data_IF_364438574230
#
_entry.id   IF_364438574230
#
_cell.length_a   1.000
_cell.length_b   1.000
_cell.length_c   1.000
_cell.angle_alpha   90.00
_cell.angle_beta   90.00
_cell.angle_gamma   90.00
#
_symmetry.space_group_name_H-M   'P 1'
#
loop_
_entity.id
_entity.type
_entity.pdbx_description
1 polymer ?
#
# COMPACT_ATOMS: atom_id res chain seq x y z
N UNK A 1 19.66 -42.21 7.77
CA UNK A 1 19.54 -41.06 7.98
C UNK A 1 20.11 -39.42 7.41
N UNK A 2 21.41 -39.54 7.09
CA UNK A 2 21.45 -38.29 6.08
C UNK A 2 21.12 -37.52 4.86
N UNK A 3 20.60 -38.99 4.32
CA UNK A 3 19.57 -38.95 2.98
C UNK A 3 18.27 -38.45 3.19
N UNK A 4 17.41 -38.65 4.46
CA UNK A 4 16.39 -38.55 4.76
C UNK A 4 16.46 -37.10 5.45
N UNK A 5 17.52 -36.70 6.37
CA UNK A 5 17.57 -35.57 6.78
C UNK A 5 17.67 -34.52 5.54
N UNK A 6 18.53 -34.83 4.46
CA UNK A 6 18.44 -34.22 3.20
C UNK A 6 17.44 -33.79 2.44
N UNK A 7 16.74 -34.67 2.23
CA UNK A 7 15.48 -34.62 1.76
C UNK A 7 14.41 -33.90 2.36
N UNK A 8 14.12 -34.14 4.06
CA UNK A 8 13.48 -33.27 4.32
C UNK A 8 14.03 -31.75 4.70
N UNK A 9 15.18 -30.95 4.47
CA UNK A 9 15.73 -30.21 4.60
C UNK A 9 15.31 -29.76 3.16
N UNK A 10 15.57 -30.00 2.16
CA UNK A 10 15.34 -29.67 0.58
C UNK A 10 14.01 -28.89 0.43
N UNK A 11 12.86 -30.59 1.26
CA UNK A 11 11.47 -30.28 1.35
C UNK A 11 11.18 -28.96 1.65
N UNK A 12 11.42 -28.90 2.92
CA UNK A 12 11.21 -27.12 3.80
C UNK A 12 11.94 -26.45 3.16
N UNK A 13 12.73 -26.23 2.54
CA UNK A 13 13.57 -24.72 1.84
C UNK A 13 12.34 -24.61 0.45
N UNK A 14 11.97 -25.78 0.15
CA UNK A 14 11.15 -25.76 -1.21
C UNK A 14 9.73 -24.75 -0.38
N UNK A 15 9.57 -25.51 0.26
CA UNK A 15 7.90 -25.19 1.05
C UNK A 15 8.18 -23.51 1.35
N UNK A 16 9.47 -22.62 1.48
CA UNK A 16 9.65 -21.77 2.26
C UNK A 16 10.04 -20.20 1.17
N UNK A 17 10.28 -21.37 -0.38
CA UNK A 17 10.72 -20.37 -1.29
C UNK A 17 9.05 -19.17 -2.20
N UNK A 18 9.61 -18.37 -2.06
CA UNK A 18 8.81 -17.32 -3.55
C UNK A 18 7.90 -18.15 -4.58
N UNK A 19 8.70 -18.82 -5.36
CA UNK A 19 7.71 -19.73 -5.72
C UNK A 19 6.70 -21.11 -5.11
N UNK A 20 6.94 -21.45 -4.09
CA UNK A 20 6.02 -22.22 -3.67
C UNK A 20 4.73 -21.07 -3.47
N UNK A 21 5.50 -20.23 -2.28
CA UNK A 21 4.08 -19.58 -2.10
C UNK A 21 3.51 -18.77 -2.64
N UNK A 22 3.89 -18.04 -3.79
CA UNK A 22 3.02 -17.04 -4.58
C UNK A 22 2.88 -18.23 -6.05
N UNK A 23 3.54 -19.70 -6.47
CA UNK A 23 2.66 -19.87 -7.79
C UNK A 23 2.03 -21.48 -6.80
N UNK A 24 2.54 -22.08 -6.14
CA UNK A 24 1.77 -23.49 -6.01
C UNK A 24 0.08 -23.58 -5.89
N UNK A 25 -0.58 -22.07 -5.14
CA UNK A 25 -1.83 -21.88 -5.30
C UNK A 25 -1.77 -20.30 -6.05
N UNK A 26 -1.75 -20.75 -7.23
CA UNK A 26 -1.35 -19.52 -8.19
C UNK A 26 -2.95 -18.50 -8.03
N UNK A 27 -4.08 -19.75 -8.16
CA UNK A 27 -5.16 -18.96 -8.52
C UNK A 27 -6.27 -18.32 -6.90
N UNK A 28 -5.27 -18.20 -6.23
CA UNK A 28 -5.36 -17.38 -4.26
C UNK A 28 -4.10 -16.69 -4.43
N UNK A 29 -3.26 -16.66 -4.86
CA UNK A 29 -1.99 -16.17 -4.23
C UNK A 29 -1.50 -14.85 -5.90
N UNK A 30 -1.97 -15.50 -6.56
CA UNK A 30 -1.61 -14.52 -7.81
C UNK A 30 -1.58 -13.26 -7.22
N UNK A 31 -2.79 -12.65 -6.63
CA UNK A 31 -2.63 -10.92 -6.32
C UNK A 31 -1.71 -10.35 -5.40
N UNK A 32 -1.15 -11.22 -4.67
CA UNK A 32 -0.38 -10.73 -3.60
C UNK A 32 1.14 -11.54 -4.20
N UNK A 33 1.55 -12.23 -4.97
CA UNK A 33 2.33 -12.88 -5.58
C UNK A 33 2.74 -11.21 -6.64
N UNK A 34 2.23 -11.18 -7.66
CA UNK A 34 2.23 -9.80 -8.53
C UNK A 34 2.38 -8.42 -7.57
N UNK A 35 1.82 -8.04 -6.89
CA UNK A 35 2.30 -7.23 -5.91
C UNK A 35 3.80 -7.40 -5.26
N UNK A 36 4.07 -8.73 -4.89
CA UNK A 36 5.27 -8.71 -4.36
C UNK A 36 6.28 -8.32 -5.17
N UNK A 37 6.06 -9.05 -6.66
CA UNK A 37 7.36 -8.87 -7.74
C UNK A 37 7.96 -7.28 -7.84
N UNK A 38 6.77 -6.23 -7.98
CA UNK A 38 7.15 -5.20 -8.52
C UNK A 38 7.64 -3.96 -7.03
N UNK A 39 7.37 -4.78 -5.34
CA UNK A 39 7.59 -3.88 -4.11
C UNK A 39 8.93 -3.33 -4.16
N UNK A 40 9.60 -2.49 -2.73
CA UNK A 40 10.79 -3.15 -2.23
C UNK A 40 11.41 -3.69 -1.70
N UNK A 41 10.43 -4.87 -1.21
CA UNK A 41 10.60 -6.12 -0.83
C UNK A 41 11.03 -7.13 -1.76
N UNK A 42 10.73 -7.00 -3.06
CA UNK A 42 10.38 -8.48 -4.06
C UNK A 42 11.92 -9.03 -4.00
N UNK A 43 13.10 -8.59 -3.33
CA UNK A 43 14.10 -9.68 -2.87
C UNK A 43 14.11 -10.44 -1.57
N UNK A 44 13.42 -10.04 -0.76
CA UNK A 44 13.09 -10.09 0.16
C UNK A 44 11.87 -11.29 0.67
N UNK A 45 12.55 -12.97 0.92
CA UNK A 45 11.47 -14.35 0.62
C UNK A 45 10.44 -14.12 1.54
N UNK A 46 9.31 -14.59 1.09
CA UNK A 46 7.91 -14.37 2.10
C UNK A 46 8.04 -15.40 3.45
N UNK A 47 8.83 -15.79 3.46
CA UNK A 47 8.60 -16.80 4.69
C UNK A 47 9.71 -16.02 5.77
N UNK A 48 10.51 -15.20 5.34
CA UNK A 48 11.35 -13.76 6.29
C UNK A 48 9.97 -12.96 7.05
N UNK A 49 9.09 -12.57 6.66
CA UNK A 49 7.98 -11.83 6.71
C UNK A 49 6.94 -12.56 7.59
N UNK A 50 6.33 -13.58 7.04
CA UNK A 50 5.11 -14.33 7.07
C UNK A 50 5.30 -15.47 8.43
N UNK A 51 7.14 -16.08 8.17
CA UNK A 51 7.32 -17.22 8.92
C UNK A 51 7.63 -16.60 10.24
N UNK A 52 9.08 -16.12 10.13
CA UNK A 52 10.43 -15.45 11.01
C UNK A 52 10.95 -17.00 11.12
N UNK A 53 12.13 -16.85 11.83
CA UNK A 53 13.45 -17.52 12.52
C UNK A 53 12.32 -18.16 14.15
N UNK A 54 12.75 -19.69 13.87
CA UNK A 54 12.68 -20.42 15.25
C UNK A 54 11.79 -21.38 15.09
N UNK A 55 11.65 -22.16 16.30
CA UNK A 55 10.96 -23.58 16.12
C UNK A 55 9.95 -23.11 16.59
N UNK A 56 8.93 -22.96 17.08
CA UNK A 56 7.70 -22.15 17.34
C UNK A 56 6.76 -22.01 16.34
N UNK A 57 7.99 -20.38 15.83
CA UNK A 57 7.05 -20.00 14.64
C UNK A 57 7.23 -21.01 13.26
N UNK A 58 8.09 -22.34 13.68
CA UNK A 58 8.18 -22.63 12.32
C UNK A 58 6.66 -23.87 12.41
N UNK A 59 6.70 -24.33 13.73
CA UNK A 59 5.54 -25.39 14.15
C UNK A 59 3.97 -24.78 13.41
N UNK A 60 4.10 -23.21 13.90
CA UNK A 60 2.30 -22.49 13.68
C UNK A 60 2.28 -22.47 12.34
N UNK A 61 3.43 -21.77 11.35
CA UNK A 61 3.41 -21.79 10.39
C UNK A 61 2.88 -22.49 9.36
N UNK A 62 4.00 -24.46 9.53
CA UNK A 62 3.13 -25.47 8.92
C UNK A 62 2.01 -26.09 9.51
N UNK A 63 1.15 -25.38 10.98
CA UNK A 63 -0.45 -26.08 11.14
C UNK A 63 -0.70 -25.28 10.65
N UNK A 64 -0.64 -23.65 10.64
CA UNK A 64 -1.82 -22.58 9.52
C UNK A 64 -1.96 -23.06 7.85
N UNK A 65 -0.12 -23.28 7.57
CA UNK A 65 -0.16 -23.85 6.17
C UNK A 65 -1.09 -25.45 6.02
N UNK A 66 -1.29 -26.08 6.54
CA UNK A 66 -1.80 -27.03 6.46
C UNK A 66 -3.90 -26.86 6.55
N UNK A 67 -3.94 -25.82 7.15
CA UNK A 67 -5.11 -25.23 7.26
C UNK A 67 -5.67 -24.74 6.24
N UNK A 68 -4.18 -24.05 5.31
CA UNK A 68 -4.63 -23.28 4.19
C UNK A 68 -4.70 -24.31 3.10
N UNK A 69 -4.11 -25.34 2.78
CA UNK A 69 -4.22 -26.16 2.13
C UNK A 69 -5.59 -26.40 1.44
N UNK A 70 -5.84 -27.17 3.13
CA UNK A 70 -7.72 -27.60 3.04
C UNK A 70 -8.64 -26.05 2.52
N UNK A 71 -8.18 -25.85 3.24
CA UNK A 71 -8.97 -24.09 2.44
C UNK A 71 -9.09 -23.59 0.93
N UNK A 72 -7.99 -24.17 0.94
CA UNK A 72 -7.61 -23.99 -1.13
C UNK A 72 -8.49 -25.20 -1.69
N UNK A 73 -8.37 -26.39 -1.35
CA UNK A 73 -8.57 -27.34 -1.71
C UNK A 73 -10.38 -27.90 -1.93
N UNK A 74 -10.45 -27.34 -0.47
CA UNK A 74 -12.46 -27.02 -0.12
C UNK A 74 -12.94 -25.72 -0.89
N UNK A 75 -12.47 -25.03 -0.84
CA UNK A 75 -13.12 -23.66 -1.51
C UNK A 75 -13.42 -23.21 -0.62
N UNK A 76 -12.63 -23.21 1.05
CA UNK A 76 -13.53 -22.55 2.22
C UNK A 76 -12.36 -20.94 2.24
N UNK A 77 -12.59 -20.20 1.79
CA UNK A 77 -12.00 -18.90 1.78
C UNK A 77 -12.24 -18.12 1.07
N UNK A 78 -12.30 -16.58 2.72
CA UNK A 78 -13.36 -15.26 1.76
C UNK A 78 -12.87 -14.92 0.41
N UNK A 79 -13.23 -14.18 -0.42
CA UNK A 79 -12.93 -13.15 -1.10
C UNK A 79 -13.56 -12.06 -1.27
N UNK A 80 -12.62 -10.55 -1.73
CA UNK A 80 -11.35 -11.20 -1.11
C UNK A 80 -10.92 -11.36 0.30
N UNK A 81 -9.55 -11.65 0.93
CA UNK A 81 -9.14 -12.42 2.24
C UNK A 81 -9.21 -10.84 3.37
N UNK A 82 -9.70 -11.12 3.82
CA UNK A 82 -9.79 -9.99 4.63
C UNK A 82 -8.68 -9.42 5.54
N UNK A 83 -8.59 -7.74 5.44
CA UNK A 83 -7.59 -7.41 6.37
C UNK A 83 -8.41 -6.93 7.56
N UNK A 84 -7.80 -6.25 8.75
CA UNK A 84 -6.23 -6.57 8.66
C UNK A 84 -5.62 -8.12 8.87
N UNK A 85 -4.60 -8.71 8.58
CA UNK A 85 -4.14 -10.26 9.58
C UNK A 85 -4.16 -9.91 10.56
N UNK A 86 -4.53 -10.66 11.38
CA UNK A 86 -4.45 -11.19 12.73
C UNK A 86 -3.20 -11.90 13.46
N UNK A 87 -3.01 -13.03 12.65
CA UNK A 87 -1.65 -13.55 12.80
C UNK A 87 -0.25 -13.47 12.31
N UNK A 88 0.06 -12.16 11.68
CA UNK A 88 1.43 -11.40 11.58
C UNK A 88 1.96 -11.68 12.63
N UNK A 89 3.24 -11.76 12.76
CA UNK A 89 4.38 -11.81 13.86
C UNK A 89 4.58 -9.73 14.00
N UNK A 90 4.53 -9.82 15.09
CA UNK A 90 5.10 -8.48 15.79
C UNK A 90 5.99 -7.27 14.81
N UNK A 91 5.71 -6.14 14.33
CA UNK A 91 6.89 -5.37 13.59
C UNK A 91 8.43 -5.86 14.67
N UNK A 92 8.82 -5.88 15.54
CA UNK A 92 9.80 -5.54 16.04
C UNK A 92 10.51 -7.13 16.07
N UNK A 93 9.77 -7.90 15.65
CA UNK A 93 10.45 -9.49 15.10
C UNK A 93 10.43 -9.97 13.53
N UNK A 94 9.99 -8.74 12.77
CA UNK A 94 10.05 -8.80 11.31
C UNK A 94 10.77 -7.46 10.65
N UNK A 95 9.46 -6.37 10.76
CA UNK A 95 10.14 -5.10 9.90
C UNK A 95 11.41 -4.22 10.94
N UNK A 96 12.26 -4.54 11.80
CA UNK A 96 13.30 -4.21 12.74
C UNK A 96 14.33 -4.92 12.22
N UNK A 97 13.97 -5.87 12.27
CA UNK A 97 15.59 -7.19 11.73
C UNK A 97 16.51 -6.18 10.76
N UNK A 98 15.72 -5.38 9.64
CA UNK A 98 15.87 -4.35 8.77
C UNK A 98 15.72 -2.68 8.53
N UNK A 99 14.42 -2.35 9.43
CA UNK A 99 14.16 -1.28 9.82
C UNK A 99 14.55 -0.79 10.70
N UNK A 100 15.85 -0.39 11.40
CA UNK A 100 16.01 0.62 12.88
C UNK A 100 15.65 1.54 13.50
N UNK A 101 14.14 1.65 13.92
CA UNK A 101 13.67 3.27 14.70
C UNK A 101 14.09 4.35 15.01
N UNK A 102 15.59 3.69 15.85
CA UNK A 102 16.25 4.55 16.38
C UNK A 102 17.42 5.38 15.48
N UNK A 103 17.72 4.64 14.21
CA UNK A 103 18.48 5.09 13.13
C UNK A 103 17.82 6.07 11.97
N UNK A 104 17.55 7.48 12.69
CA UNK A 104 16.87 7.84 12.23
C UNK A 104 18.22 8.70 10.51
N UNK A 105 16.92 8.56 9.10
CA UNK A 105 18.09 8.63 7.97
C UNK A 105 17.16 10.41 7.62
N UNK A 106 16.78 11.12 7.88
CA UNK A 106 16.64 12.43 7.66
C UNK A 106 15.18 12.12 6.90
N UNK A 107 14.48 13.40 6.93
CA UNK A 107 13.37 14.22 6.35
C UNK A 107 13.38 13.50 4.85
N UNK A 108 11.88 13.47 4.06
CA UNK A 108 12.00 12.80 2.75
C UNK A 108 11.02 13.84 1.89
N UNK A 109 11.68 14.11 0.95
CA UNK A 109 11.47 14.78 -0.31
C UNK A 109 10.96 13.90 -1.11
N UNK A 110 9.26 13.99 -1.51
CA UNK A 110 8.82 13.39 -2.23
C UNK A 110 8.10 13.92 -3.56
N UNK A 111 8.29 14.19 -4.69
CA UNK A 111 7.97 14.80 -6.08
C UNK A 111 6.55 13.74 -6.46
N UNK A 112 5.93 14.44 -6.95
CA UNK A 112 4.93 13.79 -7.60
C UNK A 112 4.61 14.22 -8.82
N UNK A 113 4.45 13.41 -10.01
CA UNK A 113 3.84 14.31 -11.76
C UNK A 113 2.34 13.67 -11.17
N UNK A 114 1.48 14.35 -11.59
CA UNK A 114 0.10 14.65 -11.76
C UNK A 114 -0.06 15.22 -13.03
N UNK A 115 -0.94 14.44 -13.72
CA UNK A 115 -1.57 15.05 -15.43
C UNK A 115 -3.16 15.69 -15.28
N UNK A 116 -2.98 16.70 -15.62
CA UNK A 116 -4.99 17.26 -16.24
C UNK A 116 -5.41 16.19 -17.02
N UNK A 117 -6.58 16.31 -16.96
CA UNK A 117 -7.95 15.41 -17.82
C UNK A 117 -8.39 16.35 -18.57
N UNK A 118 -7.45 17.40 -19.60
CA UNK A 118 -7.40 18.01 -20.51
C UNK A 118 -6.77 18.08 -21.98
N UNK A 119 -7.05 18.30 -23.00
CA UNK A 119 -6.31 17.85 -24.15
C UNK A 119 -4.73 18.07 -24.07
N UNK A 120 -4.43 18.37 -23.56
CA UNK A 120 -2.51 18.86 -23.28
C UNK A 120 -2.38 17.79 -22.91
N UNK A 121 -2.47 17.01 -21.49
CA UNK A 121 -2.41 16.23 -20.72
C UNK A 121 -1.95 16.80 -19.49
N UNK A 122 -1.95 18.32 -18.99
CA UNK A 122 -1.20 19.66 -18.66
C UNK A 122 -0.29 18.54 -17.64
N UNK A 123 1.02 18.75 -17.43
CA UNK A 123 1.85 18.11 -16.13
C UNK A 123 1.76 19.32 -14.83
N UNK A 124 0.92 18.50 -13.48
CA UNK A 124 0.86 19.28 -12.63
C UNK A 124 2.21 18.52 -12.04
N UNK A 125 2.50 19.17 -10.57
CA UNK A 125 4.09 18.66 -9.83
C UNK A 125 3.46 19.34 -8.09
N UNK A 126 3.37 18.06 -7.42
CA UNK A 126 2.96 18.38 -5.90
C UNK A 126 4.77 17.72 -5.30
N UNK A 127 4.93 18.44 -4.68
CA UNK A 127 6.62 17.99 -3.69
C UNK A 127 6.34 18.48 -2.25
N UNK A 128 5.91 17.22 -1.63
CA UNK A 128 6.04 17.62 -0.05
C UNK A 128 7.45 17.09 0.74
N UNK A 129 7.90 18.11 1.77
CA UNK A 129 8.79 17.40 2.31
C UNK A 129 8.36 16.48 3.69
N UNK A 130 8.29 15.40 3.77
CA UNK A 130 7.73 14.49 4.64
C UNK A 130 9.09 14.22 6.08
N UNK A 131 8.08 14.80 6.76
CA UNK A 131 8.82 14.49 8.04
C UNK A 131 8.82 13.69 8.77
N UNK A 132 10.02 12.61 8.17
CA UNK A 132 9.90 11.35 8.69
C UNK A 132 10.15 10.91 10.24
N UNK A 133 11.11 11.96 10.66
CA UNK A 133 11.35 11.63 12.46
C UNK A 133 11.62 10.51 12.83
N UNK A 134 11.70 10.26 14.12
CA UNK A 134 11.94 9.01 14.86
C UNK A 134 13.20 9.38 15.92
N UNK A 135 13.53 8.83 16.78
CA UNK A 135 14.84 8.97 17.67
C UNK A 135 16.16 9.59 17.05
N UNK A 136 16.37 10.87 17.66
CA UNK A 136 17.48 11.15 16.93
C UNK A 136 18.31 12.49 18.51
N UNK A 137 18.86 11.69 18.98
CA UNK A 137 19.67 12.36 19.78
C UNK A 137 18.72 12.51 21.37
N UNK A 138 18.26 11.95 21.16
CA UNK A 138 17.02 11.62 22.77
C UNK A 138 15.94 12.55 22.45
N UNK A 139 15.36 13.08 21.11
CA UNK A 139 14.30 13.25 21.14
C UNK A 139 13.51 12.76 19.78
N UNK A 140 12.41 12.18 20.04
CA UNK A 140 11.60 11.49 19.00
C UNK A 140 10.46 13.20 18.51
N UNK A 141 10.70 12.85 17.18
CA UNK A 141 9.80 14.02 16.58
C UNK A 141 9.63 13.30 14.77
N UNK A 142 8.77 13.87 14.18
CA UNK A 142 8.24 14.21 12.99
C UNK A 142 6.89 12.86 12.86
N UNK A 143 6.34 12.38 12.06
CA UNK A 143 5.27 11.35 12.23
C UNK A 143 5.81 9.47 12.70
N UNK A 144 7.30 8.95 12.89
CA UNK A 144 7.59 7.88 13.68
C UNK A 144 7.87 8.40 14.96
N UNK A 145 7.58 9.51 15.59
CA UNK A 145 7.96 9.58 16.80
C UNK A 145 7.10 8.77 17.96
N UNK A 146 6.23 8.12 17.38
CA UNK A 146 5.31 6.90 17.83
C UNK A 146 5.58 5.65 18.27
N UNK A 147 7.07 5.28 17.39
CA UNK A 147 7.66 3.63 17.06
C UNK A 147 9.16 3.80 18.39
N UNK A 148 9.24 5.17 19.00
CA UNK A 148 10.46 5.52 19.52
C UNK A 148 10.05 4.63 21.20
N UNK A 149 11.11 3.99 21.55
CA UNK A 149 11.65 3.40 22.42
C UNK A 149 10.55 3.47 23.50
N UNK A 150 10.49 4.66 24.30
CA UNK A 150 9.94 5.40 25.13
C UNK A 150 8.64 5.29 25.15
N UNK A 151 8.95 5.41 23.70
CA UNK A 151 6.51 5.70 23.42
C UNK A 151 5.96 4.42 23.68
N UNK A 152 4.99 4.14 24.61
CA UNK A 152 3.65 3.01 24.04
C UNK A 152 2.34 3.34 23.64
N UNK A 153 2.10 3.35 22.40
CA UNK A 153 0.54 3.84 22.66
C UNK A 153 -0.27 2.31 21.86
N UNK A 154 -1.36 2.36 23.05
CA UNK A 154 -2.33 1.02 22.60
C UNK A 154 -3.44 1.74 22.09
N UNK A 155 -4.53 1.36 21.39
CA UNK A 155 -6.02 1.74 21.03
C UNK A 155 -6.82 0.20 20.64
N UNK A 156 -7.70 0.97 21.16
CA UNK A 156 -9.20 -0.25 20.96
C UNK A 156 -10.10 0.32 19.88
N UNK A 157 -10.31 -0.26 19.16
CA UNK A 157 -10.90 -0.25 17.82
C UNK A 157 -12.03 -1.56 17.43
N UNK A 158 -13.14 -1.41 16.40
CA UNK A 158 -13.45 -2.53 15.50
C UNK A 158 -12.71 -3.31 15.31
N UNK A 159 -13.15 -4.16 14.51
CA UNK A 159 -12.17 -5.47 14.03
C UNK A 159 -11.06 -4.94 13.02
N UNK A 160 -11.72 -3.90 11.87
CA UNK A 160 -11.09 -3.37 10.85
C UNK A 160 -9.99 -2.63 10.78
N UNK A 161 -9.89 -2.62 12.64
CA UNK A 161 -8.89 -1.36 12.87
C UNK A 161 -8.73 0.45 11.95
N UNK A 162 -10.21 0.71 11.65
CA UNK A 162 -10.26 1.88 11.50
C UNK A 162 -11.33 2.54 11.71
N UNK A 163 -11.91 2.43 12.75
CA UNK A 163 -12.87 2.83 13.46
C UNK A 163 -12.43 3.07 15.52
N UNK A 164 -11.33 3.75 15.53
CA UNK A 164 -10.87 3.90 16.30
C UNK A 164 -11.34 4.11 18.02
N UNK A 165 -11.91 3.57 18.91
CA UNK A 165 -12.44 4.03 20.10
C UNK A 165 -11.62 4.88 20.86
N UNK A 166 -10.70 4.15 21.32
CA UNK A 166 -9.89 4.91 22.07
C UNK A 166 -8.41 4.64 22.06
N UNK A 167 -7.37 5.51 22.47
CA UNK A 167 -6.18 5.79 22.29
C UNK A 167 -5.74 5.93 23.87
N UNK A 168 -4.59 4.86 24.29
CA UNK A 168 -3.74 4.79 25.51
C UNK A 168 -2.43 5.38 24.84
N UNK A 169 -2.17 6.57 25.48
CA UNK A 169 -0.74 6.89 25.26
C UNK A 169 -0.04 7.11 26.57
N UNK A 170 1.61 6.19 26.38
CA UNK A 170 2.16 6.11 27.72
C UNK A 170 3.84 6.58 27.22
N UNK A 171 4.34 7.74 27.80
CA UNK A 171 5.40 7.73 27.75
C UNK A 171 6.91 7.85 28.28
N UNK A 172 7.84 8.00 28.32
CA UNK A 172 9.20 7.20 29.08
C UNK A 172 9.42 7.63 30.25
N UNK A 173 8.47 8.28 30.93
CA UNK A 173 8.71 8.71 32.46
C UNK A 173 7.44 7.84 33.14
N UNK A 174 6.65 7.17 32.22
CA UNK A 174 5.45 6.40 32.56
C UNK A 174 3.78 7.28 32.76
N UNK A 175 4.00 8.83 32.43
CA UNK A 175 2.94 9.09 32.52
C UNK A 175 1.88 8.45 31.17
N UNK A 176 0.72 8.65 31.96
CA UNK A 176 -0.43 7.81 30.79
C UNK A 176 -1.50 9.01 30.26
N UNK A 177 -1.68 9.43 29.03
CA UNK A 177 -3.09 9.78 28.85
C UNK A 177 -4.17 8.94 27.70
N UNK A 178 -5.67 9.56 27.92
CA UNK A 178 -5.79 8.31 27.06
C UNK A 178 -7.28 9.66 26.82
N UNK A 179 -7.27 8.96 25.70
CA UNK A 179 -8.17 9.57 24.14
C UNK A 179 -9.49 8.66 23.83
N UNK A 180 -10.49 9.46 24.35
CA UNK A 180 -11.75 8.48 24.18
C UNK A 180 -12.75 9.34 22.68
N UNK A 181 -13.48 8.65 22.16
CA UNK A 181 -14.48 8.90 21.33
C UNK A 181 -15.92 8.75 22.11
N UNK A 182 -16.86 10.06 22.33
CA UNK A 182 -17.54 10.06 23.53
C UNK A 182 -18.72 8.92 22.11
N UNK A 183 -18.72 8.47 20.83
CA UNK A 183 -19.36 7.58 20.21
C UNK A 183 -19.19 6.10 20.50
N UNK A 184 -17.81 6.20 21.41
CA UNK A 184 -17.32 4.49 21.47
C UNK A 184 -18.19 3.83 22.21
N UNK A 185 -18.52 2.38 21.64
CA UNK A 185 -19.22 1.69 22.13
C UNK A 185 -18.56 1.05 23.48
N UNK A 186 -19.62 1.19 24.76
CA UNK A 186 -19.60 0.25 26.09
C UNK A 186 -18.72 -0.88 25.83
N UNK A 187 -19.37 -2.19 25.21
CA UNK A 187 -18.58 -3.16 25.08
C UNK A 187 -18.35 -3.59 23.75
N UNK A 188 -17.42 -4.51 23.68
CA UNK A 188 -16.65 -4.75 22.45
C UNK A 188 -15.76 -3.91 22.00
N UNK A 189 -14.78 -4.25 20.56
CA UNK A 189 -13.65 -3.68 20.47
C UNK A 189 -12.20 -4.53 21.11
N UNK A 190 -11.45 -4.16 19.84
CA UNK A 190 -9.92 -4.85 20.32
C UNK A 190 -8.97 -4.20 20.62
N UNK A 191 -8.32 -4.35 21.77
CA UNK A 191 -7.09 -3.75 22.14
C UNK A 191 -5.89 -4.08 21.44
N UNK A 192 -5.51 -3.72 20.92
CA UNK A 192 -3.97 -3.59 20.43
C UNK A 192 -2.83 -2.42 20.41
N UNK A 193 -1.91 -3.04 20.62
CA UNK A 193 -0.25 -2.31 21.03
C UNK A 193 -0.23 -1.75 19.35
N UNK A 194 -0.35 -0.39 19.09
CA UNK A 194 0.12 0.08 18.15
C UNK A 194 1.82 -0.26 17.63
N UNK A 195 1.93 -0.69 16.39
CA UNK A 195 3.16 -0.98 15.49
C UNK A 195 3.29 -0.57 13.84
N UNK A 196 4.36 -0.88 13.54
CA UNK A 196 4.60 -0.15 12.09
C UNK A 196 3.66 -0.71 11.61
N UNK A 197 2.83 -2.21 11.11
CA UNK A 197 1.75 -1.96 10.05
C UNK A 197 0.13 -1.50 10.10
N UNK A 198 0.18 -0.78 11.77
CA UNK A 198 -0.65 0.06 11.75
C UNK A 198 -0.93 1.21 10.70
N UNK A 199 0.23 1.86 10.06
CA UNK A 199 0.44 2.67 9.37
C UNK A 199 1.14 1.94 7.85
N UNK A 200 1.77 1.24 8.13
CA UNK A 200 2.56 0.61 6.63
C UNK A 200 2.33 -0.60 6.50
N UNK A 201 0.72 -0.62 6.61
CA UNK A 201 -0.16 -2.09 5.88
C UNK A 201 -0.09 -2.95 5.09
N UNK A 202 1.01 -2.31 4.09
CA UNK A 202 1.24 -3.02 2.83
C UNK A 202 2.75 -2.52 2.38
N UNK A 203 3.37 -3.16 3.09
CA UNK A 203 5.05 -3.00 2.87
C UNK A 203 5.19 -3.81 1.16
N UNK A 204 4.76 -4.74 0.80
CA UNK A 204 5.42 -5.53 -0.09
C UNK A 204 3.99 -5.62 -1.28
N UNK A 205 2.85 -5.75 -0.79
CA UNK A 205 1.44 -6.12 -1.66
C UNK A 205 0.66 -5.29 -1.50
N UNK A 206 1.40 -3.92 -2.75
CA UNK A 206 0.70 -2.49 -3.18
C UNK A 206 -0.19 -2.64 -3.69
N UNK A 207 -1.42 -2.98 -4.32
CA UNK A 207 -2.38 -2.36 -5.07
C UNK A 207 -2.29 -1.03 -5.01
N UNK A 208 -2.29 -0.21 -6.38
CA UNK A 208 -1.89 1.51 -6.25
C UNK A 208 -3.19 2.03 -7.22
N UNK A 209 -4.34 2.73 -7.06
CA UNK A 209 -4.83 3.27 -7.42
C UNK A 209 -5.07 3.66 -9.29
N UNK A 210 -6.08 3.67 -9.74
CA UNK A 210 -5.74 3.95 -11.34
C UNK A 210 -4.96 5.47 -11.52
N UNK A 211 -5.31 6.37 -11.22
CA UNK A 211 -4.65 7.65 -10.86
C UNK A 211 -3.35 7.75 -10.41
N UNK A 212 -2.78 6.56 -9.46
CA UNK A 212 -1.02 6.97 -9.45
C UNK A 212 -0.67 5.91 -10.50
N UNK A 213 -1.40 5.02 -11.38
CA UNK A 213 -0.33 4.35 -12.06
C UNK A 213 -0.13 4.90 -13.64
N UNK A 214 -1.39 5.22 -14.22
CA UNK A 214 -1.59 5.86 -15.46
C UNK A 214 -0.68 7.75 -15.00
N UNK A 215 -0.79 7.73 -14.02
CA UNK A 215 0.10 9.12 -13.86
C UNK A 215 1.82 8.42 -13.94
N UNK A 216 1.63 7.42 -13.04
CA UNK A 216 3.22 6.84 -13.30
C UNK A 216 3.39 6.28 -14.76
N UNK A 217 2.41 5.70 -15.72
CA UNK A 217 2.98 5.27 -17.03
C UNK A 217 3.07 6.54 -17.67
N UNK A 218 2.72 7.45 -17.61
CA UNK A 218 2.75 8.72 -18.59
C UNK A 218 4.28 9.34 -18.19
N UNK A 219 4.16 9.91 -17.16
CA UNK A 219 5.70 10.15 -16.96
C UNK A 219 6.65 9.01 -17.47
N UNK A 220 6.31 7.96 -17.21
CA UNK A 220 7.71 7.00 -17.75
C UNK A 220 7.71 6.86 -18.85
N UNK A 221 6.81 7.51 -19.82
CA UNK A 221 6.77 7.24 -21.56
C UNK A 221 5.80 6.02 -22.18
N UNK A 222 5.46 5.13 -20.94
CA UNK A 222 4.66 3.85 -21.17
C UNK A 222 3.63 4.28 -22.00
N UNK A 223 2.64 5.61 -21.61
CA UNK A 223 1.49 6.03 -22.21
C UNK A 223 1.86 7.49 -22.70
N UNK A 224 1.99 7.67 -24.41
CA UNK A 224 2.95 8.77 -25.00
C UNK A 224 1.51 9.99 -24.51
N UNK A 225 2.08 10.82 -23.18
CA UNK A 225 1.55 11.88 -23.61
C UNK A 225 0.51 13.04 -24.55
N UNK A 226 1.58 12.86 -25.71
CA UNK A 226 1.18 13.54 -26.89
C UNK A 226 -0.52 13.75 -27.63
N UNK A 227 -0.65 12.25 -27.00
CA UNK A 227 -2.13 11.84 -27.28
C UNK A 227 -3.20 12.53 -26.36
N UNK A 228 -4.28 13.18 -27.21
CA UNK A 228 -4.74 13.89 -26.44
C UNK A 228 -5.77 13.91 -25.57
N UNK A 229 -6.38 14.29 -24.28
CA UNK A 229 -6.88 13.26 -23.73
C UNK A 229 -6.72 12.26 -23.21
N UNK A 230 -5.46 11.82 -23.31
CA UNK A 230 -5.00 10.34 -22.76
C UNK A 230 -5.50 9.91 -21.55
N UNK A 231 -5.08 11.06 -20.89
CA UNK A 231 -5.19 10.95 -19.20
C UNK A 231 -6.91 10.75 -18.42
N UNK A 232 -7.52 11.26 -19.07
CA UNK A 232 -8.71 11.70 -18.72
C UNK A 232 -9.02 9.57 -19.66
N UNK A 233 -9.04 9.46 -20.66
CA UNK A 233 -9.74 8.48 -21.56
C UNK A 233 -9.02 7.39 -21.20
N UNK A 234 -7.84 7.36 -20.00
CA UNK A 234 -7.43 6.01 -19.62
C UNK A 234 -8.27 5.77 -18.33
N UNK A 235 -8.43 6.93 -17.67
CA UNK A 235 -8.93 6.75 -16.00
C UNK A 235 -10.53 6.15 -16.60
N UNK A 236 -11.44 6.65 -17.43
CA UNK A 236 -12.67 6.15 -18.01
C UNK A 236 -12.49 4.58 -17.90
N UNK A 237 -11.61 4.25 -19.42
CA UNK A 237 -11.26 2.53 -19.61
C UNK A 237 -11.11 2.11 -18.19
N UNK A 238 -10.60 2.22 -17.63
CA UNK A 238 -9.41 1.23 -16.54
C UNK A 238 -10.22 0.97 -15.63
N UNK A 239 -11.26 1.52 -15.03
CA UNK A 239 -11.73 1.89 -14.08
C UNK A 239 -13.34 0.96 -14.36
N UNK A 240 -13.36 0.45 -15.59
CA UNK A 240 -14.54 -0.41 -16.22
C UNK A 240 -14.61 -1.94 -15.41
N UNK A 241 -15.10 -2.61 -14.40
CA UNK A 241 -15.56 -3.77 -13.50
C UNK A 241 -15.98 -4.82 -15.22
N UNK A 242 -14.30 -5.54 -15.22
CA UNK A 242 -14.54 -6.84 -16.48
C UNK A 242 -14.21 -8.09 -15.30
N UNK A 243 -15.26 -9.31 -15.91
CA UNK A 243 -14.88 -10.36 -15.21
C UNK A 243 -13.41 -11.16 -15.27
N UNK A 244 -12.86 -10.82 -16.76
CA UNK A 244 -11.36 -11.58 -16.66
C UNK A 244 -10.07 -10.10 -17.14
N UNK A 245 -8.89 -10.79 -16.93
CA UNK A 245 -8.00 -9.70 -17.36
C UNK A 245 -8.02 -9.75 -18.88
N UNK A 246 -8.19 -11.14 -19.99
CA UNK A 246 -8.20 -10.76 -21.01
C UNK A 246 -9.47 -10.12 -21.70
N UNK A 247 -10.32 -10.04 -21.19
CA UNK A 247 -11.75 -9.06 -21.46
C UNK A 247 -10.84 -7.84 -21.15
N UNK A 248 -10.30 -7.54 -19.78
CA UNK A 248 -10.22 -5.84 -19.37
C UNK A 248 -9.64 -5.30 -20.55
N UNK A 249 -8.46 -6.17 -21.16
CA UNK A 249 -7.13 -5.85 -21.79
C UNK A 249 -8.02 -5.92 -22.98
N UNK A 250 -8.97 -6.65 -24.02
CA UNK A 250 -9.70 -6.61 -25.36
C UNK A 250 -10.59 -5.10 -25.01
N UNK A 251 -11.31 -5.03 -23.96
CA UNK A 251 -12.50 -3.96 -23.72
C UNK A 251 -11.61 -2.56 -23.91
N UNK A 252 -10.60 -2.19 -23.11
CA UNK A 252 -9.65 -0.88 -22.88
C UNK A 252 -9.16 -0.50 -24.27
N UNK A 253 -8.85 -1.67 -25.33
CA UNK A 253 -8.54 -1.19 -26.66
C UNK A 253 -9.06 -1.03 -27.51
N UNK A 254 -10.26 -1.85 -27.52
CA UNK A 254 -11.35 -1.46 -28.06
C UNK A 254 -11.95 -0.23 -28.06
N UNK A 255 -12.27 -0.01 -26.72
CA UNK A 255 -12.38 1.69 -26.09
C UNK A 255 -11.97 2.74 -26.21
N UNK A 256 -10.88 2.65 -26.54
CA UNK A 256 -9.64 3.71 -26.51
C UNK A 256 -9.18 3.80 -27.87
N UNK A 257 -9.58 2.60 -28.68
CA UNK A 257 -9.54 2.81 -30.07
C UNK A 257 -10.19 3.77 -30.92
N UNK A 258 -11.96 3.25 -30.49
CA UNK A 258 -12.69 3.94 -30.77
C UNK A 258 -12.78 5.54 -30.61
N UNK A 259 -12.30 5.62 -29.41
CA UNK A 259 -12.09 7.06 -29.00
C UNK A 259 -11.46 8.02 -29.93
N UNK A 260 -10.12 7.45 -30.32
CA UNK A 260 -9.53 8.37 -31.32
C UNK A 260 -10.04 7.90 -32.65
N UNK A 261 -10.76 6.95 -32.45
CA UNK A 261 -11.53 7.00 -34.24
C UNK A 261 -12.56 7.71 -34.52
N UNK A 262 -13.10 8.47 -33.63
CA UNK A 262 -14.75 8.69 -33.57
C UNK A 262 -13.89 10.29 -33.45
N UNK A 263 -12.94 10.58 -32.36
CA UNK A 263 -12.88 12.17 -32.28
C UNK A 263 -11.31 12.57 -33.03
N UNK A 264 -10.38 11.92 -33.01
CA UNK A 264 -9.11 12.18 -33.89
C UNK A 264 -8.99 11.38 -34.77
N UNK A 265 -9.43 10.86 -35.87
CA UNK A 265 -9.17 10.31 -37.00
C UNK A 265 -8.14 10.38 -37.72
N UNK A 266 -7.40 11.45 -37.58
CA UNK A 266 -5.64 11.94 -38.56
C UNK A 266 -4.77 11.22 -37.57
N UNK A 267 -5.38 11.21 -36.06
CA UNK A 267 -4.24 10.73 -34.73
C UNK A 267 -4.80 9.38 -34.81
N UNK A 268 -5.70 8.86 -35.03
CA UNK A 268 -6.19 7.49 -35.02
C UNK A 268 -5.55 6.76 -36.17
N UNK A 269 -5.49 7.14 -37.26
CA UNK A 269 -4.14 6.70 -38.37
C UNK A 269 -2.60 6.92 -38.07
N UNK A 270 -2.29 8.25 -38.03
CA UNK A 270 -0.47 8.62 -37.64
C UNK A 270 0.17 7.88 -36.78
N UNK A 271 -0.73 7.84 -35.50
CA UNK A 271 -0.37 7.36 -34.16
C UNK A 271 -0.87 5.99 -33.81
N UNK A 272 -1.29 5.44 -34.68
CA UNK A 272 -2.26 3.86 -34.43
C UNK A 272 -1.12 3.03 -33.33
N UNK A 273 -0.18 3.13 -33.63
CA UNK A 273 0.96 2.58 -32.72
C UNK A 273 1.07 2.90 -31.17
N UNK A 274 1.11 4.46 -30.98
CA UNK A 274 0.69 5.09 -29.36
C UNK A 274 -0.36 4.57 -29.06
N UNK A 275 -1.62 4.73 -29.89
CA UNK A 275 -2.48 4.05 -28.82
C UNK A 275 -2.64 2.61 -28.48
N UNK A 276 -2.28 1.76 -29.44
CA UNK A 276 -2.09 0.12 -29.16
C UNK A 276 -1.37 0.58 -27.62
N UNK A 277 -0.27 1.23 -27.84
CA UNK A 277 0.74 0.77 -26.67
C UNK A 277 0.31 1.59 -25.91
N UNK A 278 -0.72 2.41 -25.35
CA UNK A 278 -1.56 2.76 -24.48
C UNK A 278 -2.09 1.66 -23.70
N UNK A 279 -2.82 1.33 -24.69
CA UNK A 279 -4.38 0.19 -24.30
C UNK A 279 -3.70 -1.40 -23.64
N UNK A 280 -2.33 -1.64 -24.87
CA UNK A 280 -1.60 -2.53 -23.95
C UNK A 280 -1.38 -2.22 -22.37
N UNK A 281 -0.18 -0.96 -22.18
CA UNK A 281 -0.10 -0.48 -20.74
C UNK A 281 -1.00 -0.65 -20.10
N UNK A 282 -2.34 -0.07 -20.81
CA UNK A 282 -3.34 0.28 -19.40
C UNK A 282 -4.03 -1.43 -19.10
N UNK A 283 -3.83 -2.23 -20.31
CA UNK A 283 -4.30 -3.59 -19.95
C UNK A 283 -3.66 -4.66 -18.94
N UNK A 284 -2.24 -4.33 -19.05
CA UNK A 284 -0.92 -4.56 -18.08
C UNK A 284 -1.33 -3.84 -16.55
N UNK A 285 -1.46 -2.86 -16.83
CA UNK A 285 -1.77 -1.89 -15.03
C UNK A 285 -2.96 -2.35 -14.45
N UNK A 286 -3.95 -2.68 -15.17
CA UNK A 286 -5.39 -3.19 -14.47
C UNK A 286 -5.09 -5.01 -13.94
N UNK A 287 -4.22 -5.22 -14.85
CA UNK A 287 -3.94 -7.26 -14.41
C UNK A 287 -2.70 -6.52 -13.00
N UNK A 288 -2.38 -5.70 -13.10
CA UNK A 288 -1.36 -5.97 -11.82
C UNK A 288 -2.07 -5.26 -10.58
N UNK A 289 -3.32 -4.97 -10.46
CA UNK A 289 -4.15 -4.31 -9.77
C UNK A 289 -5.38 -4.85 -9.24
N UNK A 290 -5.70 -5.60 -10.13
CA UNK A 290 -7.29 -5.80 -10.59
C UNK A 290 -7.31 -7.33 -10.34
N UNK A 291 -7.83 -8.35 -9.96
CA UNK A 291 -8.13 -9.77 -9.85
C UNK A 291 -9.55 -10.14 -9.61
N UNK A 292 -10.45 -9.78 -10.61
CA UNK A 292 -11.63 -10.14 -10.38
C UNK A 292 -12.00 -11.37 -9.67
N UNK A 293 -11.03 -12.90 -10.06
CA UNK A 293 -11.22 -14.51 -9.31
C UNK A 293 -11.47 -14.25 -7.84
N UNK A 294 -10.15 -12.92 -6.86
CA UNK A 294 -10.40 -12.43 -6.09
C UNK A 294 -11.07 -11.95 -4.95
N UNK A 295 -11.81 -11.22 -6.25
CA UNK A 295 -12.69 -10.24 -5.39
C UNK A 295 -11.74 -8.74 -5.07
N UNK A 296 -11.12 -8.60 -5.90
CA UNK A 296 -9.33 -7.42 -5.23
C UNK A 296 -9.42 -6.61 -6.78
N UNK A 297 -9.94 -4.82 -6.38
CA UNK A 297 -9.96 -4.25 -7.19
C UNK A 297 -9.27 -2.83 -6.52
N UNK A 298 -9.11 -2.14 -7.42
CA UNK A 298 -8.25 -1.07 -6.72
C UNK A 298 -7.80 -0.22 -5.37
N UNK A 299 -8.98 -0.30 -5.13
CA UNK A 299 -9.34 0.12 -3.05
C UNK A 299 -9.90 -0.96 -2.60
N UNK A 300 -9.48 -2.11 -3.00
CA UNK A 300 -10.11 -3.41 -1.89
C UNK A 300 -9.40 -3.40 -0.46
N UNK A 301 -8.34 -3.04 -0.53
CA UNK A 301 -7.15 -2.54 0.68
C UNK A 301 -6.76 -1.53 0.60
N UNK A 302 -7.32 -0.62 1.66
CA UNK A 302 -6.67 0.65 1.60
C UNK A 302 -5.31 0.75 2.01
N UNK A 303 -4.46 1.57 1.60
CA UNK A 303 -3.03 1.51 2.87
C UNK A 303 -3.55 3.07 3.54
N UNK A 304 -2.58 2.71 4.74
CA UNK A 304 -3.05 4.01 6.02
C UNK A 304 -1.47 4.81 5.88
N UNK A 305 -0.28 5.01 4.90
CA UNK A 305 0.74 5.52 4.95
C UNK A 305 0.73 7.22 4.86
N UNK A 306 -0.76 7.39 4.44
CA UNK A 306 -1.14 8.93 4.09
C UNK A 306 -2.92 8.97 4.39
N UNK A 307 -3.28 9.93 3.40
CA UNK A 307 -4.65 10.34 4.01
C UNK A 307 -5.69 10.60 2.61
N UNK A 308 -4.90 9.53 1.70
CA UNK A 308 -5.62 10.03 0.29
C UNK A 308 -6.20 9.08 0.17
N UNK A 309 -6.39 7.32 0.35
CA UNK A 309 -7.14 6.58 0.52
C UNK A 309 -7.93 6.36 1.38
N UNK A 310 -7.70 6.47 2.84
CA UNK A 310 -8.45 6.20 4.08
C UNK A 310 -7.65 7.43 5.08
N UNK A 311 -8.68 7.37 6.21
CA UNK A 311 -8.15 8.39 6.89
C UNK A 311 -7.03 8.40 7.33
N UNK A 312 -6.46 6.86 7.26
CA UNK A 312 -4.43 7.09 7.83
C UNK A 312 -4.45 7.17 8.99
N UNK A 313 -3.46 8.42 9.82
CA UNK A 313 -3.18 8.83 10.98
C UNK A 313 -4.50 9.66 11.62
N UNK A 314 -5.32 10.13 10.67
CA UNK A 314 -6.59 10.74 11.41
C UNK A 314 -7.89 9.71 11.54
N UNK A 315 -7.64 8.42 11.88
CA UNK A 315 -8.20 7.83 12.54
C UNK A 315 -8.20 7.92 13.85
N UNK A 316 -7.19 8.80 14.20
CA UNK A 316 -6.53 8.65 15.87
C UNK A 316 -6.30 10.04 15.89
N UNK A 317 -5.73 11.04 15.10
CA UNK A 317 -5.51 12.52 14.90
C UNK A 317 -6.94 13.07 14.52
N UNK A 318 -7.41 14.78 15.76
CA UNK A 318 -8.40 15.61 15.27
C UNK A 318 -9.18 15.37 16.90
N UNK A 319 -10.29 15.88 16.12
CA UNK A 319 -11.72 16.40 17.15
C UNK A 319 -12.09 15.38 17.90
N UNK A 320 -12.15 13.62 17.38
CA UNK A 320 -12.89 12.85 17.85
C UNK A 320 -12.50 12.47 19.23
N UNK A 321 -11.61 11.84 18.92
CA UNK A 321 -10.80 11.49 20.34
C UNK A 321 -10.55 12.30 21.18
N UNK A 322 -10.46 12.49 22.70
CA UNK A 322 -10.14 13.56 23.50
C UNK A 322 -10.13 12.94 25.14
N UNK A 323 -9.14 13.77 26.13
CA UNK A 323 -9.02 13.58 27.31
C UNK A 323 -10.04 13.86 27.88
N UNK A 324 -10.14 13.84 28.97
CA UNK A 324 -11.58 14.09 30.19
C UNK A 324 -11.58 15.53 29.45
N UNK A 325 -10.17 16.66 30.09
CA UNK A 325 -9.68 18.24 29.74
C UNK A 325 -9.84 18.47 28.75
N UNK A 326 -10.42 17.70 27.59
CA UNK A 326 -10.07 18.02 25.93
C UNK A 326 -9.77 18.24 25.42
N UNK A 327 -8.50 17.71 25.65
CA UNK A 327 -7.48 17.96 24.74
C UNK A 327 -7.50 17.10 23.61
N UNK A 328 -6.69 17.10 22.49
CA UNK A 328 -7.06 16.19 21.34
C UNK A 328 -5.55 15.94 20.96
N UNK A 329 -5.75 15.21 20.09
CA UNK A 329 -4.46 14.90 19.34
C UNK A 329 -4.47 15.48 17.99
N UNK A 330 -3.51 16.66 18.11
CA UNK A 330 -3.44 17.51 16.75
C UNK A 330 -3.26 16.77 15.05
N UNK A 331 -4.32 17.33 14.45
CA UNK A 331 -3.88 16.82 12.82
C UNK A 331 -3.24 18.04 11.72
N UNK A 332 -3.07 18.86 12.35
CA UNK A 332 -2.11 20.23 11.90
C UNK A 332 -0.98 19.78 10.60
N UNK A 333 -1.52 19.82 9.79
CA UNK A 333 -0.75 19.14 8.21
C UNK A 333 0.68 19.53 8.44
N UNK A 334 1.44 21.02 9.26
CA UNK A 334 2.75 20.74 9.11
C UNK A 334 3.27 19.35 10.42
N UNK A 335 2.56 18.93 11.27
CA UNK A 335 3.52 17.66 12.23
C UNK A 335 3.80 16.66 10.88
N UNK A 336 3.09 16.43 10.23
CA UNK A 336 3.35 15.28 9.37
C UNK A 336 4.34 15.52 7.85
N UNK A 337 4.24 16.64 7.05
CA UNK A 337 4.51 17.22 5.74
C UNK A 337 4.58 18.66 5.92
N UNK A 338 5.88 19.30 5.66
CA UNK A 338 5.63 20.94 4.80
C UNK A 338 5.21 20.62 3.07
N UNK A 339 4.37 21.48 2.66
CA UNK A 339 4.48 21.42 0.90
C UNK A 339 5.08 22.32 0.58
N UNK A 340 5.88 22.21 -0.58
CA UNK A 340 6.86 23.02 -1.09
C UNK A 340 6.13 23.08 -2.73
N UNK A 341 5.51 22.64 -3.10
CA UNK A 341 4.53 22.97 -4.32
C UNK A 341 2.92 21.80 -4.25
N UNK A 342 2.09 22.48 -4.54
CA UNK A 342 1.03 21.87 -5.18
C UNK A 342 0.28 22.19 -6.25
N UNK A 343 0.14 21.20 -6.86
CA UNK A 343 -0.70 20.82 -8.73
C UNK A 343 0.29 22.33 -9.45
N UNK A 344 1.64 22.24 -9.34
CA UNK A 344 1.68 23.68 -9.88
C UNK A 344 2.50 23.39 -11.15
N UNK A 345 2.39 24.27 -12.14
CA UNK A 345 3.33 24.15 -13.89
C UNK A 345 4.37 24.20 -13.14
N UNK A 346 5.44 23.57 -13.96
CA UNK A 346 6.73 23.74 -13.16
C UNK A 346 7.30 24.63 -12.47
N UNK A 347 7.00 23.84 -11.14
CA UNK A 347 7.22 24.66 -9.95
C UNK A 347 9.31 24.96 -9.39
N UNK A 348 9.29 25.94 -8.98
CA UNK A 348 10.54 26.88 -8.80
C UNK A 348 11.42 25.61 -8.27
N UNK A 349 11.19 24.72 -7.00
CA UNK A 349 12.08 23.72 -6.92
C UNK A 349 12.41 22.45 -8.06
N UNK A 350 11.63 22.35 -8.67
CA UNK A 350 12.55 21.38 -10.20
C UNK A 350 14.01 22.03 -10.37
N UNK A 351 13.82 23.38 -10.62
CA UNK A 351 14.88 24.11 -10.77
C UNK A 351 16.26 24.01 -10.17
N UNK A 352 16.13 23.74 -8.80
CA UNK A 352 17.13 23.45 -7.48
C UNK A 352 17.12 22.04 -7.71
N UNK A 353 16.43 21.18 -8.06
CA UNK A 353 16.61 19.99 -7.96
C UNK A 353 17.35 18.65 -8.93
N UNK A 354 16.70 19.69 -10.24
CA UNK A 354 16.95 18.93 -11.46
C UNK A 354 18.52 19.48 -12.40
N UNK A 355 19.33 19.83 -11.07
CA UNK A 355 20.57 20.47 -11.65
C UNK A 355 21.24 19.25 -11.67
N UNK A 356 21.29 18.24 -12.69
CA UNK A 356 21.92 16.78 -13.33
C UNK A 356 22.38 16.99 -14.92
#
# INVERSE_FOLDING_TARGET
IVILAGVTYKGVAVMESVEFCGLACHSVMEPEHTAYQRSSHSRVACAECHIGPGADWFVKSKLDGAWQLVAVAFDLYPRPIPTPLHDLRPARETCEQCHWPTRFVGDKLTISKHYAEDENNTELTTALLLKVGGGETGQSHGIHWHVDEGVKIRYRSDLSREDIYEVEFTNGDGETKIYTDRRAPEEGGEWRTMDCVDCHNRPSHKYYAPDFEINRAIRTGLIDRSLPFVRREALRVIDAKHSSHEEARSVIATELTNFYTENYPEIATKDAAKINAAAETLGDLYALNVFPNMKVWWNTYPEHIGHEQSEGCFRCHGRRLRTEDRETISKDCETCHTILADEEEDPKLLSFINQQ
#
